data_IF_288657321221
#
_entry.id   IF_288657321221
#
_cell.length_a   1.000
_cell.length_b   1.000
_cell.length_c   1.000
_cell.angle_alpha   90.00
_cell.angle_beta   90.00
_cell.angle_gamma   90.00
#
_symmetry.space_group_name_H-M   'P 1'
#
loop_
_entity.id
_entity.type
_entity.pdbx_description
1 polymer ?
#
# COMPACT_ATOMS: atom_id res chain seq x y z
N UNK A 1 -9.98 -8.89 -14.46
CA UNK A 1 -9.03 -9.14 -13.15
C UNK A 1 -8.95 -10.76 -13.04
N UNK A 2 -10.09 -11.73 -12.80
CA UNK A 2 -10.17 -13.23 -12.39
C UNK A 2 -8.95 -13.52 -13.22
N UNK A 3 -9.10 -13.72 -14.87
CA UNK A 3 -8.52 -14.20 -15.46
C UNK A 3 -6.91 -13.99 -15.88
N UNK A 4 -6.57 -12.21 -15.19
CA UNK A 4 -5.15 -11.87 -14.72
C UNK A 4 -4.52 -12.43 -14.01
N UNK A 5 -4.86 -12.22 -12.78
CA UNK A 5 -4.72 -13.05 -11.54
C UNK A 5 -4.44 -14.52 -11.87
N UNK A 6 -4.92 -15.38 -12.66
CA UNK A 6 -4.51 -16.92 -13.20
C UNK A 6 -3.72 -16.95 -14.10
N UNK A 7 -3.40 -15.98 -14.82
CA UNK A 7 -2.69 -16.25 -16.42
C UNK A 7 -1.24 -15.69 -15.17
N UNK A 8 -1.20 -14.70 -14.23
CA UNK A 8 0.18 -14.62 -13.95
C UNK A 8 0.57 -15.71 -12.68
N UNK A 9 -0.41 -16.29 -11.90
CA UNK A 9 -0.17 -17.24 -11.34
C UNK A 9 0.20 -19.14 -11.76
N UNK A 10 -0.46 -19.04 -13.28
CA UNK A 10 -0.28 -20.51 -13.01
C UNK A 10 1.38 -20.75 -13.52
N UNK A 11 2.11 -19.84 -13.98
CA UNK A 11 3.91 -20.22 -14.25
C UNK A 11 4.71 -19.74 -13.38
N UNK A 12 4.48 -19.18 -12.51
CA UNK A 12 4.76 -18.41 -11.18
C UNK A 12 5.03 -19.50 -9.59
N UNK A 13 6.13 -19.77 -8.75
CA UNK A 13 6.24 -19.77 -7.99
C UNK A 13 5.99 -18.47 -6.95
N UNK A 14 5.01 -18.96 -5.93
CA UNK A 14 4.62 -18.03 -5.04
C UNK A 14 3.91 -18.16 -3.59
N UNK A 15 4.12 -17.70 -2.48
CA UNK A 15 3.76 -18.44 -1.58
C UNK A 15 2.12 -17.36 -1.18
N UNK A 16 2.09 -16.44 -1.62
CA UNK A 16 0.85 -15.58 -1.46
C UNK A 16 0.06 -15.30 -2.80
N UNK A 17 -0.86 -14.68 -2.48
CA UNK A 17 -1.65 -13.65 -3.97
C UNK A 17 -2.50 -12.67 -2.98
N UNK A 18 -1.76 -11.59 -3.57
CA UNK A 18 -2.25 -10.12 -2.06
C UNK A 18 -3.06 -9.48 -3.15
N UNK A 19 -4.29 -8.79 -2.45
CA UNK A 19 -5.25 -8.04 -2.98
C UNK A 19 -4.50 -6.35 -2.34
N UNK A 20 -4.11 -5.37 -3.19
CA UNK A 20 -4.02 -4.36 -2.93
C UNK A 20 -4.38 -3.82 -4.07
N UNK A 21 -4.50 -2.38 -4.03
CA UNK A 21 -4.93 -1.61 -5.22
C UNK A 21 -4.97 0.09 -4.87
N UNK A 22 -5.02 0.82 -6.14
CA UNK A 22 -4.92 2.26 -5.75
C UNK A 22 -5.92 2.34 -5.19
N UNK A 23 -7.13 1.86 -4.76
CA UNK A 23 -7.88 2.26 -3.53
C UNK A 23 -8.04 0.60 -2.73
N UNK A 24 -9.49 1.17 -1.65
CA UNK A 24 -9.64 0.56 -0.83
C UNK A 24 -10.02 -0.80 -1.51
N UNK A 25 -9.08 -2.37 -0.86
CA UNK A 25 -9.71 -3.97 -1.52
C UNK A 25 -10.94 -4.05 -1.10
N UNK A 26 -11.76 -3.52 -0.16
CA UNK A 26 -13.12 -3.57 0.76
C UNK A 26 -13.97 -3.05 -0.23
N UNK A 27 -13.96 -1.78 -1.03
CA UNK A 27 -14.91 -1.13 -1.87
C UNK A 27 -15.12 -1.84 -3.15
N UNK A 28 -14.51 -3.61 -3.27
CA UNK A 28 -14.55 -3.85 -4.91
C UNK A 28 -15.69 -5.14 -4.10
N UNK A 29 -16.87 -5.23 -4.70
CA UNK A 29 -18.31 -5.77 -4.11
C UNK A 29 -17.82 -7.60 -4.74
N UNK A 30 -16.86 -7.77 -5.62
CA UNK A 30 -16.30 -8.87 -6.08
C UNK A 30 -15.26 -9.87 -5.39
N UNK A 31 -14.57 -8.79 -3.93
CA UNK A 31 -13.89 -9.31 -3.56
C UNK A 31 -13.62 -10.76 -2.90
N UNK A 32 -14.80 -11.20 -2.14
CA UNK A 32 -14.81 -12.65 -1.96
C UNK A 32 -15.20 -13.31 -2.85
N UNK A 33 -15.33 -13.27 -3.53
CA UNK A 33 -15.87 -14.23 -5.04
C UNK A 33 -14.18 -14.46 -5.22
N UNK A 34 -13.51 -13.41 -5.53
CA UNK A 34 -12.21 -13.34 -6.23
C UNK A 34 -11.06 -13.97 -5.14
N UNK A 35 -11.36 -13.84 -3.82
CA UNK A 35 -10.51 -14.86 -2.73
C UNK A 35 -10.99 -16.07 -2.81
N UNK A 36 -12.27 -16.46 -3.31
CA UNK A 36 -12.53 -17.81 -3.16
C UNK A 36 -12.10 -18.56 -4.72
N UNK A 37 -12.12 -17.88 -6.09
CA UNK A 37 -11.85 -18.19 -7.26
C UNK A 37 -10.10 -18.69 -6.96
N UNK A 38 -9.68 -17.25 -6.89
CA UNK A 38 -7.78 -17.38 -6.46
C UNK A 38 -7.42 -18.64 -6.00
N UNK A 39 -8.34 -18.79 -4.57
CA UNK A 39 -7.55 -20.26 -3.95
C UNK A 39 -8.25 -21.63 -4.60
N UNK A 40 -9.56 -21.53 -5.30
CA UNK A 40 -9.58 -22.85 -5.99
C UNK A 40 -8.65 -22.99 -6.92
N UNK A 41 -8.11 -22.26 -7.63
CA UNK A 41 -7.61 -22.12 -9.14
C UNK A 41 -6.21 -22.35 -8.79
N UNK A 42 -5.74 -21.47 -7.62
CA UNK A 42 -4.20 -21.61 -7.55
C UNK A 42 -3.38 -22.65 -6.61
N UNK A 43 -4.53 -22.64 -5.98
CA UNK A 43 -3.91 -23.42 -4.37
C UNK A 43 -3.11 -22.81 -3.67
N UNK A 44 -3.18 -21.50 -3.17
CA UNK A 44 -2.26 -20.65 -2.91
C UNK A 44 -3.01 -19.70 -1.88
N UNK A 45 -2.26 -19.58 -0.58
CA UNK A 45 -2.75 -18.56 0.20
C UNK A 45 -3.05 -17.51 -0.15
N UNK A 46 -3.87 -16.12 0.39
CA UNK A 46 -4.57 -15.12 -0.44
C UNK A 46 -4.11 -14.16 1.20
N UNK A 47 -3.70 -13.13 1.12
CA UNK A 47 -3.46 -12.05 1.45
C UNK A 47 -4.50 -10.55 1.17
N UNK A 48 -4.81 -9.82 2.28
CA UNK A 48 -5.30 -8.70 1.91
C UNK A 48 -5.01 -7.59 2.52
N UNK A 49 -4.83 -6.26 2.04
CA UNK A 49 -4.23 -5.48 2.82
C UNK A 49 -4.77 -4.43 2.24
N UNK A 50 -5.77 -3.67 3.32
CA UNK A 50 -6.94 -2.85 3.80
C UNK A 50 -6.61 -1.69 4.67
N UNK A 51 -7.02 -0.25 4.46
CA UNK A 51 -7.13 0.37 5.57
C UNK A 51 -7.68 0.48 6.80
N UNK A 52 -8.51 -0.55 6.91
CA UNK A 52 -9.72 -1.25 7.76
C UNK A 52 -10.42 -0.52 7.74
N UNK A 53 -10.71 0.79 7.57
CA UNK A 53 -11.79 2.31 7.79
C UNK A 53 -13.09 1.73 7.85
N UNK A 54 -13.53 0.71 6.95
CA UNK A 54 -14.78 -0.07 6.42
C UNK A 54 -15.55 -0.91 7.64
N UNK A 55 -14.25 -1.56 8.63
CA UNK A 55 -14.41 -3.00 9.16
C UNK A 55 -15.83 -2.48 10.13
N UNK A 56 -15.82 -2.14 10.07
CA UNK A 56 -17.49 -1.49 11.07
C UNK A 56 -18.59 -2.16 10.73
N UNK A 57 -18.44 -2.19 9.42
CA UNK A 57 -19.36 -2.48 8.40
C UNK A 57 -19.36 -4.22 8.32
N UNK A 58 -20.53 -4.95 8.90
CA UNK A 58 -20.38 -6.87 8.85
C UNK A 58 -20.41 -7.21 7.96
N UNK A 59 -21.20 -6.68 6.49
CA UNK A 59 -20.45 -7.28 5.26
C UNK A 59 -19.30 -7.32 4.60
N UNK A 60 -18.98 -6.29 4.99
CA UNK A 60 -17.38 -5.78 4.41
C UNK A 60 -16.29 -7.08 5.61
N UNK A 61 -16.72 -7.29 6.51
CA UNK A 61 -15.85 -8.14 7.91
C UNK A 61 -16.42 -9.18 7.01
N UNK A 62 -17.39 -9.48 6.41
CA UNK A 62 -17.86 -11.17 5.95
C UNK A 62 -17.06 -11.37 4.61
N UNK A 63 -17.06 -10.58 3.88
CA UNK A 63 -16.17 -10.92 2.45
C UNK A 63 -15.12 -11.02 2.89
N UNK A 64 -13.73 -10.59 3.84
CA UNK A 64 -12.76 -10.85 4.16
C UNK A 64 -12.59 -12.31 4.94
N UNK A 65 -13.29 -13.14 4.97
CA UNK A 65 -13.57 -14.49 6.45
C UNK A 65 -12.98 -15.16 5.62
N UNK A 66 -12.41 -14.85 4.30
CA UNK A 66 -12.22 -16.08 3.45
C UNK A 66 -10.49 -16.11 2.96
N UNK A 67 -9.77 -14.94 3.67
CA UNK A 67 -8.48 -14.61 3.74
C UNK A 67 -7.76 -15.59 4.05
N UNK A 68 -6.60 -15.55 3.89
CA UNK A 68 -6.01 -16.44 5.27
C UNK A 68 -4.98 -15.66 5.62
N UNK A 69 -4.72 -14.46 5.31
CA UNK A 69 -4.12 -12.97 5.78
C UNK A 69 -4.68 -11.85 6.34
N UNK A 70 -5.57 -11.16 6.95
CA UNK A 70 -5.98 -9.64 6.35
C UNK A 70 -4.90 -8.64 7.31
N UNK A 71 -4.44 -7.78 5.91
CA UNK A 71 -3.14 -6.58 6.66
C UNK A 71 -4.19 -5.61 7.04
N UNK A 72 -4.86 -4.99 8.12
CA UNK A 72 -5.03 -3.73 8.11
C UNK A 72 -4.43 -2.59 8.71
N UNK A 73 -4.24 -1.32 8.18
CA UNK A 73 -3.59 -0.03 9.16
C UNK A 73 -4.39 0.63 10.02
N UNK A 74 -2.94 0.81 10.82
CA UNK A 74 -3.87 1.47 12.29
C UNK A 74 -2.44 2.57 12.44
N UNK A 75 -2.79 3.45 11.99
CA UNK A 75 -1.47 4.79 11.81
C UNK A 75 -1.56 5.26 13.18
N UNK A 76 -3.03 5.65 13.82
CA UNK A 76 -3.50 6.50 15.16
C UNK A 76 -3.61 6.03 16.03
N UNK A 77 -3.51 6.05 17.44
CA UNK A 77 -4.30 6.00 18.62
C UNK A 77 -5.30 6.51 19.43
N UNK A 78 -5.20 7.99 18.33
CA UNK A 78 -6.07 8.73 18.57
C UNK A 78 -7.32 9.30 17.09
N UNK A 79 -8.55 9.81 17.44
CA UNK A 79 -9.26 11.09 16.35
C UNK A 79 -8.21 11.95 15.78
N UNK A 80 -7.37 12.61 16.88
CA UNK A 80 -7.03 13.99 16.06
C UNK A 80 -5.82 13.32 15.12
N UNK A 81 -4.81 12.34 15.28
CA UNK A 81 -4.10 11.73 14.52
C UNK A 81 -4.52 10.65 13.75
N UNK A 82 -5.58 10.28 13.81
CA UNK A 82 -6.59 9.42 12.71
C UNK A 82 -6.81 10.54 11.87
N UNK A 83 -7.16 11.75 12.08
CA UNK A 83 -7.64 12.64 10.91
C UNK A 83 -6.64 13.46 10.21
N UNK A 84 -5.70 13.24 11.02
CA UNK A 84 -4.29 14.26 10.29
C UNK A 84 -3.90 13.22 9.54
N UNK A 85 -3.41 12.01 9.56
CA UNK A 85 -2.89 11.04 8.98
C UNK A 85 -3.99 10.37 7.47
N UNK A 86 -4.83 9.87 8.42
CA UNK A 86 -6.02 8.80 7.39
C UNK A 86 -6.94 9.81 6.31
N UNK A 87 -6.90 10.51 6.83
CA UNK A 87 -8.17 11.84 6.72
C UNK A 87 -9.06 11.14 6.00
N UNK A 88 -10.26 10.42 6.57
CA UNK A 88 -11.26 9.59 6.49
C UNK A 88 -12.68 10.37 6.32
N UNK A 89 -13.57 9.88 5.54
CA UNK A 89 -14.70 10.57 5.10
C UNK A 89 -14.86 10.67 6.71
N UNK A 90 -15.86 12.22 6.92
CA UNK A 90 -16.11 12.63 8.03
C UNK A 90 -17.19 11.78 8.66
N UNK A 91 -17.62 10.73 8.16
CA UNK A 91 -18.69 10.12 8.86
C UNK A 91 -18.02 9.06 9.62
N UNK A 92 -16.62 8.08 9.66
CA UNK A 92 -15.82 7.52 9.60
C UNK A 92 -14.92 8.23 11.03
N UNK A 93 -15.48 7.59 12.34
CA UNK A 93 -14.47 8.30 13.52
C UNK A 93 -13.37 6.93 14.05
N UNK A 94 -12.56 7.83 14.29
CA UNK A 94 -11.64 6.67 14.91
C UNK A 94 -12.25 5.38 15.93
N UNK A 95 -13.28 5.83 16.82
CA UNK A 95 -13.84 4.71 17.37
C UNK A 95 -14.59 3.98 16.71
N UNK A 96 -15.33 3.85 15.69
CA UNK A 96 -15.61 3.42 14.33
C UNK A 96 -15.14 2.19 14.22
N UNK A 97 -13.39 3.01 13.43
CA UNK A 97 -12.51 2.42 12.60
C UNK A 97 -11.69 0.79 13.79
N UNK A 98 -11.77 1.51 15.08
CA UNK A 98 -11.10 0.62 16.24
C UNK A 98 -11.84 -0.43 16.67
N UNK A 99 -13.55 -0.21 16.99
CA UNK A 99 -14.24 -1.12 17.00
C UNK A 99 -14.37 -2.03 15.94
N UNK A 100 -14.77 -1.55 15.13
CA UNK A 100 -14.61 -2.70 13.36
C UNK A 100 -13.37 -3.28 13.50
N UNK A 101 -12.19 -3.10 13.68
CA UNK A 101 -10.96 -4.11 13.84
C UNK A 101 -10.95 -5.09 14.93
N UNK A 102 -11.39 -4.46 16.04
CA UNK A 102 -11.67 -5.46 17.26
C UNK A 102 -12.67 -6.42 16.82
N UNK A 103 -13.90 -5.65 16.14
CA UNK A 103 -15.27 -6.72 15.49
C UNK A 103 -14.45 -8.42 14.74
N UNK A 104 -13.89 -7.17 13.46
CA UNK A 104 -13.32 -8.57 12.64
C UNK A 104 -12.41 -9.24 13.71
N UNK A 105 -11.51 -9.11 14.55
CA UNK A 105 -10.78 -9.92 14.92
C UNK A 105 -11.33 -10.86 15.45
N UNK A 106 -12.40 -10.92 16.40
CA UNK A 106 -13.22 -11.75 16.92
C UNK A 106 -14.42 -12.83 16.13
N UNK A 107 -14.43 -12.24 14.87
CA UNK A 107 -15.10 -13.48 14.30
C UNK A 107 -14.23 -13.50 12.97
N UNK A 108 -13.15 -13.17 12.86
CA UNK A 108 -11.81 -14.20 11.50
C UNK A 108 -11.49 -14.84 12.59
N UNK A 109 -10.74 -15.93 11.90
CA UNK A 109 -9.98 -17.03 12.02
C UNK A 109 -8.70 -16.82 11.28
N UNK A 110 -8.60 -15.77 10.78
CA UNK A 110 -7.36 -16.46 10.12
C UNK A 110 -6.02 -15.51 10.82
N UNK A 111 -5.12 -15.18 10.06
CA UNK A 111 -3.81 -14.16 10.53
C UNK A 111 -4.48 -12.99 10.35
N UNK A 112 -4.53 -12.01 11.37
CA UNK A 112 -4.86 -10.77 11.67
C UNK A 112 -3.22 -10.16 11.46
N UNK A 113 -2.76 -9.25 10.35
CA UNK A 113 -1.54 -8.36 11.27
C UNK A 113 -1.90 -7.08 10.79
N UNK A 114 -1.12 -6.41 11.51
CA UNK A 114 -1.64 -4.37 11.77
C UNK A 114 -0.46 -4.11 11.28
N UNK A 115 -0.83 -3.21 10.30
CA UNK A 115 0.40 -1.96 9.48
C UNK A 115 0.15 -0.45 10.06
N UNK A 116 1.35 -0.37 10.59
CA UNK A 116 1.79 0.75 11.94
C UNK A 116 2.67 1.71 11.03
N UNK A 117 2.06 2.54 10.16
CA UNK A 117 3.34 3.66 9.10
C UNK A 117 3.47 5.18 10.54
N UNK A 118 5.03 4.68 10.69
CA UNK A 118 5.55 5.65 11.41
C UNK A 118 5.63 7.32 10.62
N UNK A 119 5.01 8.46 11.10
CA UNK A 119 5.61 9.61 10.16
C UNK A 119 6.17 10.68 11.57
N UNK A 120 7.36 11.26 11.23
CA UNK A 120 8.03 12.29 12.38
C UNK A 120 6.85 13.37 12.45
N UNK A 121 7.10 13.53 13.62
CA UNK A 121 6.70 14.32 14.66
C UNK A 121 4.99 14.55 14.81
N UNK A 122 4.54 13.25 14.12
CA UNK A 122 2.87 13.59 14.13
C UNK A 122 2.35 12.35 15.01
N UNK A 123 2.99 10.88 14.54
CA UNK A 123 2.49 9.51 15.60
C UNK A 123 3.75 8.98 15.94
N UNK A 124 4.93 9.87 16.05
CA UNK A 124 5.98 9.13 16.78
C UNK A 124 6.66 9.41 18.19
N UNK A 125 5.85 9.92 18.97
CA UNK A 125 6.02 10.90 20.11
C UNK A 125 5.91 9.75 21.34
N UNK A 126 6.12 9.88 22.23
CA UNK A 126 6.23 8.19 23.48
C UNK A 126 4.49 8.49 23.47
N UNK A 127 4.02 9.57 24.12
CA UNK A 127 2.17 9.77 23.93
C UNK A 127 1.14 8.83 22.69
N UNK A 128 1.61 9.46 21.64
CA UNK A 128 1.36 8.89 20.09
C UNK A 128 1.78 7.10 20.01
N UNK A 129 2.28 7.07 20.46
CA UNK A 129 3.21 5.40 20.46
C UNK A 129 2.22 4.63 21.82
N UNK A 130 2.02 5.54 22.95
CA UNK A 130 1.34 4.52 23.72
C UNK A 130 -0.36 4.05 23.56
N UNK A 131 -0.38 5.47 22.73
CA UNK A 131 -2.13 5.41 22.28
C UNK A 131 -2.13 4.66 21.31
N UNK A 132 -1.45 4.48 20.16
CA UNK A 132 -1.31 3.47 19.20
C UNK A 132 -1.50 1.98 19.76
N UNK A 133 -0.49 1.64 20.86
CA UNK A 133 -0.37 0.42 22.09
C UNK A 133 -1.59 -0.04 22.02
N UNK A 134 -2.34 1.27 23.17
CA UNK A 134 -3.74 1.04 23.69
C UNK A 134 -4.62 0.29 22.86
N UNK A 135 -4.43 0.66 21.67
CA UNK A 135 -5.37 0.30 20.08
C UNK A 135 -4.97 -0.90 19.71
N UNK A 136 -3.48 -1.21 19.56
CA UNK A 136 -2.98 -2.90 19.27
C UNK A 136 -3.74 -3.71 20.44
N UNK A 137 -3.88 -3.18 21.55
CA UNK A 137 -3.86 -3.66 22.59
C UNK A 137 -5.45 -4.55 22.60
N UNK A 138 -6.28 -3.98 22.35
CA UNK A 138 -7.74 -3.83 22.07
C UNK A 138 -7.97 -4.98 20.84
N UNK A 139 -6.93 -4.72 19.59
CA UNK A 139 -7.53 -5.74 18.73
C UNK A 139 -6.92 -7.05 18.98
N UNK A 140 -5.65 -7.08 19.64
CA UNK A 140 -4.98 -8.11 19.53
C UNK A 140 -4.85 -9.26 18.49
N UNK A 141 -3.96 -8.29 17.77
CA UNK A 141 -3.42 -9.36 16.75
C UNK A 141 -2.53 -9.66 16.34
N UNK A 142 -2.05 -10.82 15.65
CA UNK A 142 -1.29 -12.07 15.26
C UNK A 142 0.38 -11.15 15.43
N UNK A 143 0.38 -9.93 14.67
CA UNK A 143 1.62 -9.40 14.37
C UNK A 143 1.14 -7.81 13.96
N UNK A 144 2.20 -7.11 14.15
CA UNK A 144 2.25 -5.94 14.11
C UNK A 144 3.56 -5.64 13.41
N UNK A 145 3.36 -4.77 11.96
CA UNK A 145 4.66 -4.26 11.36
C UNK A 145 4.68 -2.79 11.71
N UNK A 146 5.71 -2.08 11.75
CA UNK A 146 5.89 -0.75 11.77
C UNK A 146 6.58 -0.28 10.14
N UNK A 147 6.22 0.35 9.53
CA UNK A 147 6.67 0.94 8.45
C UNK A 147 7.03 1.96 8.46
N UNK A 148 7.40 2.79 7.87
CA UNK A 148 8.38 4.50 7.59
C UNK A 148 7.61 4.51 5.93
N UNK A 149 7.87 6.02 5.67
CA UNK A 149 7.88 6.46 4.48
C UNK A 149 9.23 6.29 4.10
N UNK A 150 9.49 5.59 3.60
CA UNK A 150 10.79 4.97 2.35
C UNK A 150 10.36 5.05 1.27
N UNK A 151 9.88 5.79 0.31
CA UNK A 151 9.98 6.58 -0.67
C UNK A 151 9.07 7.79 -0.80
N UNK A 152 9.56 8.75 -1.59
CA UNK A 152 8.94 10.17 -1.86
C UNK A 152 7.54 10.22 -1.67
N UNK A 153 6.97 11.25 -0.30
CA UNK A 153 5.59 10.76 -0.38
C UNK A 153 4.83 12.00 -1.31
N UNK A 154 3.41 11.98 -1.42
CA UNK A 154 2.51 13.05 -1.72
C UNK A 154 2.59 14.09 -1.24
N UNK A 155 2.78 13.98 -0.09
CA UNK A 155 2.59 15.57 0.81
C UNK A 155 4.65 15.61 1.32
N UNK A 156 5.00 17.33 1.16
CA UNK A 156 6.55 17.71 1.67
C UNK A 156 7.09 17.22 2.72
N UNK A 157 5.48 17.60 3.37
CA UNK A 157 5.85 17.45 4.94
C UNK A 157 6.13 16.07 5.61
N UNK A 158 5.72 15.15 4.88
CA UNK A 158 6.24 13.54 5.93
C UNK A 158 7.20 13.18 5.74
N UNK A 159 7.82 13.14 6.53
CA UNK A 159 9.17 12.67 6.86
C UNK A 159 8.99 11.05 7.69
N UNK A 160 10.35 10.22 7.66
CA UNK A 160 10.35 9.05 8.47
C UNK A 160 10.63 9.79 9.31
N UNK A 161 10.74 8.90 10.36
CA UNK A 161 10.74 8.79 12.18
C UNK A 161 12.66 9.29 12.19
N UNK A 162 13.27 9.17 12.97
CA UNK A 162 14.45 8.57 13.52
C UNK A 162 14.94 7.14 13.86
N UNK A 163 15.29 6.98 13.51
CA UNK A 163 15.81 5.42 13.90
C UNK A 163 15.94 4.96 15.58
N UNK A 164 15.81 5.96 16.48
CA UNK A 164 15.61 6.01 17.73
C UNK A 164 14.26 5.91 18.45
N UNK A 165 13.53 6.52 17.66
CA UNK A 165 12.28 6.22 17.41
C UNK A 165 11.49 5.77 17.09
N UNK A 166 11.66 4.76 15.91
CA UNK A 166 11.96 3.70 15.53
C UNK A 166 11.95 2.16 16.81
N UNK A 167 13.01 2.68 16.68
CA UNK A 167 13.42 1.27 18.39
C UNK A 167 12.17 1.50 19.88
N UNK A 168 12.44 2.79 20.18
CA UNK A 168 11.07 3.05 21.03
C UNK A 168 9.39 3.03 20.82
N UNK A 169 9.37 2.81 19.51
CA UNK A 169 7.94 2.46 19.13
C UNK A 169 8.10 0.67 19.02
N UNK A 170 8.99 0.27 18.65
CA UNK A 170 9.33 -1.32 18.49
C UNK A 170 8.96 -1.86 20.02
N UNK A 171 9.55 -0.80 20.41
CA UNK A 171 9.36 -1.50 22.25
C UNK A 171 8.15 -1.16 23.18
N UNK A 172 7.50 -0.07 22.74
CA UNK A 172 6.20 0.21 23.58
C UNK A 172 5.17 -0.58 22.97
N UNK A 173 5.14 -0.75 21.54
CA UNK A 173 3.75 -1.30 21.25
C UNK A 173 4.17 -3.01 21.09
N UNK A 174 5.27 -3.30 21.34
CA UNK A 174 5.59 -4.90 21.85
C UNK A 174 5.21 -5.82 20.42
N UNK A 175 5.97 -6.79 20.46
CA UNK A 175 5.45 -7.80 19.17
C UNK A 175 5.89 -6.71 18.12
N UNK A 176 5.89 -5.41 17.76
CA UNK A 176 6.36 -5.11 15.95
C UNK A 176 7.24 -5.46 15.55
N UNK A 177 7.48 -5.63 14.18
CA UNK A 177 8.56 -5.97 13.63
C UNK A 177 8.72 -4.81 12.47
N UNK A 178 10.19 -4.40 12.45
CA UNK A 178 10.44 -2.71 11.46
C UNK A 178 10.15 -3.58 10.35
N UNK A 179 9.77 -3.05 9.05
CA UNK A 179 9.74 -2.88 7.84
C UNK A 179 10.45 -1.78 7.03
N UNK A 180 11.33 -1.39 7.57
CA UNK A 180 12.47 0.16 6.61
C UNK A 180 13.56 -0.18 5.64
N UNK A 181 13.38 -1.26 5.35
CA UNK A 181 14.10 -1.63 4.05
C UNK A 181 13.24 -1.13 2.53
N UNK A 182 14.20 -1.06 1.59
CA UNK A 182 13.71 -0.98 0.35
C UNK A 182 13.11 -2.37 -0.70
N UNK A 183 11.98 -2.55 -0.45
CA UNK A 183 11.59 -4.18 -1.33
C UNK A 183 12.39 -4.05 -2.75
N UNK A 184 12.80 -5.48 -2.98
CA UNK A 184 13.00 -6.00 -4.21
C UNK A 184 12.30 -6.72 -4.75
N UNK A 185 12.30 -7.28 -6.13
CA UNK A 185 11.38 -7.74 -6.95
C UNK A 185 11.16 -7.12 -8.41
N UNK A 186 10.16 -8.04 -9.48
CA UNK A 186 9.99 -7.94 -10.83
C UNK A 186 8.74 -7.19 -10.79
N UNK A 187 8.68 -6.16 -11.45
CA UNK A 187 7.25 -5.19 -11.86
C UNK A 187 7.12 -5.93 -12.68
N UNK A 188 5.59 -5.91 -12.77
CA UNK A 188 3.96 -6.76 -13.85
C UNK A 188 4.59 -6.07 -15.76
N UNK A 189 5.70 -6.40 -16.15
CA UNK A 189 6.06 -6.08 -17.08
C UNK A 189 5.17 -6.74 -18.63
N UNK A 190 4.55 -7.67 -18.37
CA UNK A 190 3.64 -8.16 -19.71
C UNK A 190 2.69 -7.35 -20.51
N UNK A 191 1.99 -6.84 -20.16
CA UNK A 191 0.75 -6.36 -20.47
C UNK A 191 1.11 -4.74 -20.85
N UNK A 192 2.29 -3.81 -20.79
CA UNK A 192 2.44 -2.86 -21.41
C UNK A 192 3.04 -2.82 -22.64
N UNK A 193 2.67 -2.18 -23.97
CA UNK A 193 2.96 -2.14 -25.21
C UNK A 193 4.36 -1.48 -25.27
N UNK A 194 4.87 -0.84 -24.61
CA UNK A 194 6.14 -0.21 -24.78
C UNK A 194 6.41 -0.04 -23.16
N UNK A 195 7.88 0.36 -23.00
CA UNK A 195 8.64 1.01 -21.52
C UNK A 195 8.40 1.98 -20.91
N UNK A 196 8.01 2.90 -22.22
CA UNK A 196 7.47 4.42 -21.84
C UNK A 196 6.20 4.13 -21.21
N UNK A 197 5.33 3.36 -21.57
CA UNK A 197 3.75 3.05 -20.86
C UNK A 197 3.61 2.64 -20.04
N UNK A 198 4.65 1.09 -19.75
CA UNK A 198 5.65 0.62 -18.47
C UNK A 198 5.55 1.60 -17.46
N UNK A 199 6.72 2.54 -17.56
CA UNK A 199 7.19 3.35 -16.70
C UNK A 199 6.07 4.28 -15.89
N UNK A 200 5.55 4.91 -17.05
CA UNK A 200 4.09 6.07 -16.66
C UNK A 200 2.96 5.22 -15.63
N UNK A 201 3.15 3.66 -16.26
CA UNK A 201 1.67 3.32 -15.37
C UNK A 201 1.84 2.55 -14.06
N UNK A 202 3.24 2.05 -13.83
CA UNK A 202 3.82 1.75 -12.71
C UNK A 202 3.78 3.22 -11.77
N UNK A 203 4.48 4.26 -12.04
CA UNK A 203 5.57 5.23 -11.98
C UNK A 203 4.02 6.10 -11.26
N UNK A 204 2.88 6.05 -11.81
CA UNK A 204 1.75 6.99 -11.78
C UNK A 204 1.22 6.45 -10.36
N UNK A 205 1.18 5.02 -9.99
CA UNK A 205 0.73 4.73 -8.81
C UNK A 205 2.08 4.73 -7.29
N UNK A 206 3.22 4.54 -7.88
CA UNK A 206 3.94 4.19 -7.00
C UNK A 206 5.43 4.63 -7.84
N UNK A 207 6.22 5.84 -6.91
CA UNK A 207 7.54 6.14 -6.73
C UNK A 207 8.56 4.84 -7.22
N UNK A 208 8.58 4.83 -8.68
CA UNK A 208 10.36 4.00 -9.31
C UNK A 208 11.37 4.23 -8.64
N UNK A 209 12.07 3.62 -8.42
CA UNK A 209 13.42 3.82 -8.00
C UNK A 209 14.15 3.42 -9.35
N UNK A 210 15.61 3.83 -9.35
CA UNK A 210 15.93 4.02 -10.98
C UNK A 210 16.37 2.94 -11.23
N UNK A 211 17.01 2.08 -10.63
CA UNK A 211 17.43 0.25 -10.63
C UNK A 211 16.29 -0.61 -11.16
N UNK A 212 14.64 -0.35 -10.49
CA UNK A 212 13.39 -0.49 -11.12
C UNK A 212 12.99 0.07 -12.18
N UNK A 213 13.45 1.17 -12.51
CA UNK A 213 12.85 1.96 -14.04
C UNK A 213 13.81 0.91 -15.26
N UNK A 214 15.26 1.01 -14.64
CA UNK A 214 16.34 0.13 -15.60
C UNK A 214 15.84 -0.51 -15.93
N UNK A 215 15.17 -2.05 -15.19
CA UNK A 215 14.97 -2.93 -15.12
C UNK A 215 13.67 -3.40 -16.24
N UNK A 216 12.79 -2.05 -16.00
CA UNK A 216 11.75 -2.45 -16.81
C UNK A 216 12.36 -2.37 -18.56
N UNK A 217 13.43 -1.37 -18.57
CA UNK A 217 13.90 -1.08 -20.09
C UNK A 217 14.32 -2.21 -20.91
N UNK A 218 15.35 -2.60 -19.18
CA UNK A 218 16.05 -4.38 -19.76
C UNK A 218 15.33 -5.39 -20.11
N UNK A 219 14.17 -5.70 -19.29
CA UNK A 219 13.12 -6.56 -19.51
C UNK A 219 12.62 -6.46 -20.90
N UNK A 220 12.39 -5.03 -21.70
CA UNK A 220 11.74 -5.10 -23.18
C UNK A 220 12.68 -5.03 -24.01
N UNK A 221 13.89 -5.20 -23.57
CA UNK A 221 15.48 -5.10 -24.42
C UNK A 221 15.62 -3.98 -25.52
N UNK A 222 14.76 -2.74 -24.26
CA UNK A 222 15.18 -1.39 -25.04
C UNK A 222 16.09 -0.61 -23.93
N UNK A 223 16.65 0.79 -24.22
CA UNK A 223 17.52 1.36 -23.52
C UNK A 223 17.32 3.23 -23.91
N UNK A 224 17.47 3.90 -22.67
CA UNK A 224 17.35 5.40 -23.31
C UNK A 224 16.05 5.79 -23.03
N UNK A 225 15.13 5.20 -22.54
CA UNK A 225 13.42 5.41 -22.66
C UNK A 225 13.45 6.72 -21.32
N UNK A 226 13.87 5.92 -20.38
CA UNK A 226 14.07 6.91 -18.82
C UNK A 226 14.42 8.68 -19.50
N UNK A 227 15.95 8.63 -19.94
CA UNK A 227 16.25 9.59 -20.43
C UNK A 227 15.68 10.26 -21.24
N UNK A 228 15.03 9.81 -22.32
CA UNK A 228 13.88 10.27 -23.05
C UNK A 228 13.25 11.36 -22.45
N UNK A 229 12.53 10.42 -21.45
CA UNK A 229 11.18 10.95 -20.64
C UNK A 229 11.93 12.29 -19.99
N UNK A 230 13.22 12.01 -19.24
CA UNK A 230 13.39 13.11 -18.38
C UNK A 230 13.71 14.26 -18.93
N UNK A 231 14.51 14.63 -20.85
CA UNK A 231 14.31 15.17 -21.66
C UNK A 231 13.00 16.14 -21.62
N UNK A 232 11.88 15.33 -22.33
CA UNK A 232 10.97 15.48 -22.55
C UNK A 232 9.82 16.18 -21.78
N UNK A 233 10.65 16.15 -20.25
CA UNK A 233 9.55 16.64 -18.92
C UNK A 233 8.06 15.76 -18.94
N UNK A 234 8.79 14.33 -18.82
CA UNK A 234 7.65 13.79 -18.49
C UNK A 234 8.33 12.92 -17.13
N UNK A 235 9.56 12.92 -16.54
CA UNK A 235 10.03 12.14 -15.54
C UNK A 235 10.58 13.69 -14.83
N UNK A 236 10.63 13.59 -13.16
CA UNK A 236 11.52 14.11 -12.60
C UNK A 236 12.31 13.12 -11.88
N UNK A 237 13.58 13.56 -11.47
CA UNK A 237 14.66 12.79 -10.82
C UNK A 237 14.07 13.27 -9.49
N UNK A 238 14.34 12.77 -8.57
CA UNK A 238 14.00 13.05 -6.96
C UNK A 238 15.24 12.19 -6.33
N UNK A 239 16.09 12.69 -5.32
CA UNK A 239 16.68 11.92 -4.39
C UNK A 239 16.02 11.31 -2.89
N UNK A 240 15.55 10.68 -2.10
CA UNK A 240 14.96 10.42 -1.28
C UNK A 240 15.44 8.92 -0.57
N UNK A 241 15.94 9.22 0.82
CA UNK A 241 16.52 7.85 1.64
C UNK A 241 17.51 7.72 0.95
N UNK A 242 18.59 8.01 0.41
CA UNK A 242 19.61 7.60 -0.24
C UNK A 242 19.70 7.26 -1.71
N UNK A 243 18.45 6.81 -2.23
CA UNK A 243 17.92 6.25 -3.60
C UNK A 243 17.64 7.45 -4.25
N UNK A 244 17.33 7.14 -5.78
CA UNK A 244 17.16 7.89 -6.69
C UNK A 244 15.90 7.37 -7.08
N UNK A 245 14.58 8.53 -7.23
CA UNK A 245 13.12 7.82 -8.04
C UNK A 245 12.64 8.83 -8.58
N UNK A 246 12.25 7.95 -9.69
CA UNK A 246 12.29 8.69 -11.37
C UNK A 246 10.44 8.35 -11.10
N UNK A 247 9.83 9.88 -11.06
CA UNK A 247 8.58 10.44 -10.80
C UNK A 247 7.91 10.87 -11.89
N UNK A 248 6.27 10.57 -12.45
CA UNK A 248 5.74 11.17 -13.06
C UNK A 248 6.15 12.67 -12.74
N UNK A 249 5.93 13.55 -14.26
CA UNK A 249 5.61 15.05 -13.50
C UNK A 249 4.02 15.64 -12.34
N UNK A 250 3.09 14.39 -13.01
CA UNK A 250 1.95 15.05 -12.83
C UNK A 250 1.98 14.47 -11.06
N UNK A 251 2.62 13.22 -10.39
CA UNK A 251 2.67 12.98 -9.39
C UNK A 251 3.70 14.07 -8.38
N UNK A 252 4.37 15.16 -8.94
CA UNK A 252 4.74 16.25 -7.80
C UNK A 252 4.21 16.97 -7.79
N UNK A 253 2.69 17.54 -8.88
CA UNK A 253 1.76 18.41 -8.45
C UNK A 253 0.38 17.63 -8.27
N UNK A 254 0.08 18.03 -7.36
CA UNK A 254 -1.67 17.30 -6.64
C UNK A 254 -2.64 17.81 -8.38
N UNK A 255 -2.62 17.68 -9.45
CA UNK A 255 -3.43 18.00 -10.82
C UNK A 255 -3.33 16.75 -11.32
N UNK A 256 -4.13 15.87 -11.39
CA UNK A 256 -4.75 14.73 -12.52
C UNK A 256 -4.70 14.79 -13.60
N UNK A 257 -3.76 14.18 -13.80
CA UNK A 257 -3.37 13.87 -15.96
C UNK A 257 -4.42 13.64 -16.22
N UNK A 258 -5.08 14.39 -16.92
CA UNK A 258 -6.69 14.58 -17.93
C UNK A 258 -5.86 13.64 -19.21
N UNK A 259 -5.48 12.78 -19.31
CA UNK A 259 -5.61 12.09 -21.17
C UNK A 259 -6.35 13.11 -22.33
N UNK A 260 -5.72 13.25 -22.51
CA UNK A 260 -6.50 14.15 -23.99
C UNK A 260 -6.92 12.39 -24.64
N UNK A 261 -7.90 12.29 -24.65
CA UNK A 261 -8.86 11.71 -25.24
C UNK A 261 -9.56 12.74 -27.03
N UNK A 262 -9.23 12.24 -27.71
CA UNK A 262 -10.08 13.00 -29.20
C UNK A 262 -11.64 13.28 -29.56
N UNK A 263 -11.43 14.44 -29.71
CA UNK A 263 -12.99 13.57 -30.82
C UNK A 263 -12.03 14.88 -32.10
N UNK A 264 -12.42 14.04 -32.97
CA UNK A 264 -11.91 14.77 -34.26
C UNK A 264 -13.95 15.02 -35.04
N UNK A 265 -14.11 16.03 -35.52
CA UNK A 265 -14.80 16.56 -36.87
C UNK A 265 -16.64 16.58 -36.26
N UNK A 266 -17.38 17.75 -37.07
CA UNK A 266 -17.08 17.89 -38.99
C UNK A 266 -16.19 19.46 -38.16
#
# INVERSE_FOLDING_TARGET
MLNEILARGKDSRFDYVTFVGDGEPTLCKDLDWLIKQTKKHLRARTAIITNGSLLFHEDVRSNLKHADVVMPTLDAGNEKTFRAINRPHRGITFEMMLQGLTDFRHEYSGQMWLEVMLVKDVNDSEKELLSIKSAVDAIEPDRVYIVTPIRPPAESWVEPPVPETILMAQELIGKAIPIVSLESGQFGLRDSGDARQAIMEIGSRHPLRQDQAAEIEDALGVSGTIDRMLRDGELIRTEYGGAIYMLPVHFVRGQSYHGKERRQRP
#
